data_IF_394665442846
#
_entry.id   IF_394665442846
#
_cell.length_a   1.000
_cell.length_b   1.000
_cell.length_c   1.000
_cell.angle_alpha   90.00
_cell.angle_beta   90.00
_cell.angle_gamma   90.00
#
_symmetry.space_group_name_H-M   'P 1'
#
loop_
_entity.id
_entity.type
_entity.pdbx_description
1 polymer ?
#
# COMPACT_ATOMS: atom_id res chain seq x y z
N UNK A 1 44.31 28.09 -32.36
CA UNK A 1 44.33 26.68 -32.30
C UNK A 1 43.21 26.73 -30.76
N UNK A 2 42.03 27.41 -30.90
CA UNK A 2 40.98 27.58 -29.94
C UNK A 2 39.78 27.28 -30.86
N UNK A 3 39.67 26.96 -31.80
CA UNK A 3 38.09 27.10 -32.37
C UNK A 3 37.39 25.56 -32.47
N UNK A 4 38.03 24.48 -31.23
CA UNK A 4 37.31 23.42 -31.89
C UNK A 4 36.09 23.04 -30.90
N UNK A 5 36.23 23.73 -29.47
CA UNK A 5 35.96 23.16 -28.25
C UNK A 5 34.26 24.00 -27.96
N UNK A 6 33.73 24.67 -28.78
CA UNK A 6 32.35 25.38 -28.97
C UNK A 6 31.69 24.98 -29.51
N UNK A 7 32.12 24.13 -30.54
CA UNK A 7 31.15 23.49 -31.49
C UNK A 7 30.59 22.06 -30.88
N UNK A 8 31.43 21.55 -30.35
CA UNK A 8 31.27 20.24 -29.64
C UNK A 8 30.05 20.04 -28.55
N UNK A 9 30.65 20.72 -27.26
CA UNK A 9 29.33 21.96 -26.51
C UNK A 9 28.01 21.92 -27.17
N UNK A 10 28.23 22.63 -27.77
CA UNK A 10 26.70 23.22 -28.71
C UNK A 10 26.07 21.57 -29.24
N UNK A 11 26.65 20.88 -29.58
CA UNK A 11 26.20 19.78 -30.08
C UNK A 11 26.18 18.83 -29.73
N UNK A 12 26.44 18.67 -28.04
CA UNK A 12 25.70 17.79 -26.93
C UNK A 12 24.63 18.22 -26.57
N UNK A 13 24.47 20.00 -26.45
CA UNK A 13 23.40 20.92 -25.80
C UNK A 13 22.06 20.35 -26.63
N UNK A 14 22.33 20.80 -28.07
CA UNK A 14 21.56 20.08 -28.77
C UNK A 14 20.77 19.08 -28.78
N UNK A 15 21.64 17.78 -28.86
CA UNK A 15 21.39 16.22 -28.76
C UNK A 15 21.08 16.23 -27.75
N UNK A 16 20.93 17.14 -26.50
CA UNK A 16 20.04 16.66 -25.27
C UNK A 16 18.90 17.37 -25.07
N UNK A 17 18.48 18.47 -25.98
CA UNK A 17 17.40 19.23 -26.14
C UNK A 17 16.61 18.22 -27.31
N UNK A 18 17.15 17.74 -28.05
CA UNK A 18 16.59 17.39 -29.65
C UNK A 18 15.70 15.46 -28.50
N UNK A 19 16.51 15.42 -27.91
CA UNK A 19 16.41 13.96 -26.86
C UNK A 19 15.33 14.57 -25.80
N UNK A 20 15.08 15.78 -25.57
CA UNK A 20 14.12 15.96 -24.31
C UNK A 20 12.71 16.15 -25.41
N UNK A 21 12.84 16.24 -26.04
CA UNK A 21 11.00 16.51 -26.78
C UNK A 21 10.45 15.34 -27.04
N UNK A 22 11.59 14.42 -27.34
CA UNK A 22 10.71 13.01 -27.64
C UNK A 22 10.87 11.77 -26.86
N UNK A 23 10.54 12.56 -25.19
CA UNK A 23 9.66 11.93 -24.58
C UNK A 23 8.19 12.15 -24.59
N UNK A 24 8.01 11.67 -25.18
CA UNK A 24 6.15 11.38 -25.16
C UNK A 24 6.10 10.87 -24.19
N UNK A 25 5.29 10.97 -22.92
CA UNK A 25 4.91 10.56 -22.06
C UNK A 25 3.65 9.06 -22.69
N UNK A 26 4.69 8.24 -22.64
CA UNK A 26 3.65 7.13 -22.80
C UNK A 26 2.15 6.96 -22.16
N UNK A 27 1.36 7.45 -23.16
CA UNK A 27 -0.44 7.05 -22.56
C UNK A 27 -0.34 6.41 -21.44
N UNK A 28 -1.09 7.08 -20.53
CA UNK A 28 -1.59 6.30 -19.44
C UNK A 28 -2.09 4.72 -19.96
N UNK A 29 -2.10 3.07 -19.69
CA UNK A 29 -2.40 2.01 -20.25
C UNK A 29 -3.72 2.05 -20.61
N UNK A 30 -3.64 2.09 -22.35
CA UNK A 30 -5.23 2.08 -22.62
C UNK A 30 -6.14 0.82 -22.58
N UNK A 31 -6.58 1.03 -21.77
CA UNK A 31 -7.49 -0.41 -21.28
C UNK A 31 -8.76 -0.59 -21.82
N UNK A 32 -9.18 -1.64 -22.70
CA UNK A 32 -10.06 -1.49 -23.85
C UNK A 32 -10.99 -1.10 -23.62
N UNK A 33 -11.98 0.03 -24.07
CA UNK A 33 -13.24 0.58 -23.77
C UNK A 33 -14.64 -0.65 -23.65
N UNK A 34 -14.25 -1.87 -22.83
CA UNK A 34 -16.06 -2.34 -22.59
C UNK A 34 -16.81 -2.12 -21.99
N UNK A 35 -16.53 -1.46 -20.66
CA UNK A 35 -16.83 -1.35 -19.34
C UNK A 35 -16.64 0.19 -18.60
N UNK A 36 -16.89 0.91 -19.46
CA UNK A 36 -17.04 2.16 -18.48
C UNK A 36 -16.08 2.59 -17.88
N UNK A 37 -14.84 2.58 -18.24
CA UNK A 37 -13.26 2.62 -17.58
C UNK A 37 -13.35 4.14 -17.24
N UNK A 38 -12.97 4.53 -15.96
CA UNK A 38 -12.52 5.92 -15.30
C UNK A 38 -10.78 6.27 -15.96
N UNK A 39 -10.53 7.33 -16.07
CA UNK A 39 -9.44 7.28 -16.33
C UNK A 39 -9.03 8.36 -14.88
N UNK A 40 -8.30 7.94 -14.33
CA UNK A 40 -7.29 8.78 -13.23
C UNK A 40 -6.25 8.28 -12.98
N UNK A 41 -5.14 9.35 -13.29
CA UNK A 41 -3.56 9.17 -12.89
C UNK A 41 -3.61 8.98 -11.26
N UNK A 42 -2.50 8.73 -11.07
CA UNK A 42 -2.49 8.60 -9.22
C UNK A 42 -2.30 10.27 -8.73
N UNK A 43 -1.60 11.33 -9.64
CA UNK A 43 -1.66 12.41 -8.85
C UNK A 43 -2.64 13.37 -8.60
N UNK A 44 -3.62 13.49 -10.02
CA UNK A 44 -4.87 13.43 -10.16
C UNK A 44 -6.29 12.97 -8.59
N UNK A 45 -5.94 11.76 -8.78
CA UNK A 45 -6.47 11.48 -7.33
C UNK A 45 -5.83 11.44 -6.04
N UNK A 46 -4.31 11.77 -5.68
CA UNK A 46 -3.69 12.46 -4.64
C UNK A 46 -4.49 13.90 -4.35
N UNK A 47 -4.29 14.72 -5.49
CA UNK A 47 -4.91 16.01 -5.35
C UNK A 47 -6.23 16.73 -5.11
N UNK A 48 -7.07 15.14 -4.53
CA UNK A 48 -8.61 15.58 -4.37
C UNK A 48 -8.53 15.91 -2.74
N UNK A 49 -10.05 15.80 -2.45
CA UNK A 49 -10.12 16.97 -1.08
C UNK A 49 -11.11 15.80 -0.68
N UNK A 50 -11.63 15.70 0.62
CA UNK A 50 -12.50 14.98 1.49
C UNK A 50 -13.99 15.81 1.38
N UNK A 51 -15.11 15.20 1.03
CA UNK A 51 -16.44 15.77 1.09
C UNK A 51 -17.21 15.14 2.08
N UNK A 52 -18.51 15.96 2.77
CA UNK A 52 -18.70 15.53 3.34
C UNK A 52 -19.84 14.78 2.45
N UNK A 53 -20.60 13.63 2.88
CA UNK A 53 -21.36 12.71 2.28
C UNK A 53 -22.80 12.37 2.84
N UNK A 54 -23.28 13.41 3.46
CA UNK A 54 -24.61 13.37 3.75
C UNK A 54 -25.10 12.02 4.62
N UNK A 55 -24.51 10.87 4.40
CA UNK A 55 -25.00 9.34 4.78
C UNK A 55 -25.93 9.13 5.79
N UNK A 56 -25.33 10.37 7.07
CA UNK A 56 -26.23 9.93 8.60
C UNK A 56 -26.84 11.12 8.65
N UNK A 57 -28.17 10.96 9.60
CA UNK A 57 -28.86 12.33 9.89
C UNK A 57 -28.08 12.74 11.27
N UNK A 58 -27.47 13.92 11.24
CA UNK A 58 -27.71 14.92 12.98
C UNK A 58 -27.72 14.01 14.26
N UNK A 59 -27.12 13.38 14.97
CA UNK A 59 -27.00 12.79 15.80
C UNK A 59 -27.58 11.51 16.29
N UNK A 60 -27.24 10.55 15.15
CA UNK A 60 -26.92 9.29 14.83
C UNK A 60 -25.60 8.91 15.60
N UNK A 61 -25.79 7.85 16.51
CA UNK A 61 -24.74 7.70 16.71
C UNK A 61 -24.36 5.75 17.46
N UNK A 62 -23.40 5.06 17.32
CA UNK A 62 -22.64 4.14 17.83
C UNK A 62 -23.44 3.77 19.32
N UNK A 63 -23.91 2.43 19.32
CA UNK A 63 -24.54 2.14 20.60
C UNK A 63 -23.40 1.35 21.21
N UNK A 64 -23.12 0.16 20.04
CA UNK A 64 -22.40 -1.19 19.97
C UNK A 64 -20.87 -0.88 19.21
N UNK A 65 -19.55 -1.95 19.32
CA UNK A 65 -18.96 -1.83 17.96
C UNK A 65 -19.69 -2.50 16.93
N UNK A 66 -20.87 -3.06 16.80
CA UNK A 66 -21.13 -3.89 16.22
C UNK A 66 -21.33 -2.83 15.00
N UNK A 67 -22.12 -1.67 14.94
CA UNK A 67 -22.74 -0.74 14.96
C UNK A 67 -21.63 -0.61 13.65
N UNK A 68 -20.84 -0.27 13.85
CA UNK A 68 -19.22 0.13 12.74
C UNK A 68 -19.38 -0.76 11.76
N UNK A 69 -19.71 -2.08 11.49
CA UNK A 69 -20.50 -2.57 10.49
C UNK A 69 -21.29 -2.11 9.22
N UNK A 70 -22.22 -1.48 9.74
CA UNK A 70 -23.49 -0.91 9.51
C UNK A 70 -23.21 0.77 9.34
N UNK A 71 -22.43 1.07 9.55
CA UNK A 71 -22.04 2.83 9.62
C UNK A 71 -21.35 2.57 8.34
N UNK A 72 -19.93 1.49 8.09
CA UNK A 72 -19.16 1.83 7.25
C UNK A 72 -19.79 1.30 5.95
N UNK A 73 -21.28 0.75 5.75
CA UNK A 73 -22.03 0.39 4.99
C UNK A 73 -22.22 -1.08 4.50
N UNK A 74 -21.49 -1.98 5.34
CA UNK A 74 -21.60 -3.39 5.29
C UNK A 74 -22.63 -3.98 5.40
N UNK A 75 -22.86 -5.15 5.10
CA UNK A 75 -23.94 -6.25 5.36
C UNK A 75 -23.36 -7.59 6.52
N UNK A 76 -21.97 -7.56 6.90
CA UNK A 76 -20.98 -8.18 7.47
C UNK A 76 -19.35 -8.58 6.58
N UNK A 77 -19.32 -9.55 7.53
CA UNK A 77 -17.59 -9.57 7.11
C UNK A 77 -17.31 -11.39 6.84
N UNK A 78 -16.34 -11.68 6.32
CA UNK A 78 -15.95 -12.75 6.27
C UNK A 78 -15.03 -13.21 7.01
N UNK A 79 -14.18 -12.14 7.50
CA UNK A 79 -13.24 -12.62 8.61
C UNK A 79 -13.92 -12.18 9.62
N UNK A 80 -14.02 -12.61 10.97
CA UNK A 80 -14.35 -12.23 12.65
C UNK A 80 -13.26 -11.91 13.12
N UNK A 81 -12.04 -11.74 12.94
CA UNK A 81 -11.30 -11.71 13.82
C UNK A 81 -10.81 -10.10 13.38
N UNK A 82 -11.26 -9.53 14.93
CA UNK A 82 -10.39 -8.25 15.16
C UNK A 82 -11.09 -7.25 14.24
N UNK A 83 -12.23 -7.34 13.58
CA UNK A 83 -13.36 -6.25 12.85
C UNK A 83 -13.96 -5.58 14.03
N UNK A 84 -14.01 -5.72 15.62
CA UNK A 84 -14.60 -4.75 16.38
C UNK A 84 -13.26 -3.92 16.84
N UNK A 85 -12.02 -4.64 16.69
CA UNK A 85 -11.26 -3.84 17.40
C UNK A 85 -10.48 -2.97 15.95
N UNK A 86 -10.62 -3.18 15.01
CA UNK A 86 -10.12 -1.76 13.90
C UNK A 86 -11.20 -1.12 13.42
N UNK A 87 -12.53 -1.58 13.90
CA UNK A 87 -14.21 -0.67 13.53
C UNK A 87 -14.26 0.33 14.77
N UNK A 88 -14.12 -0.27 15.63
CA UNK A 88 -15.01 0.58 16.86
C UNK A 88 -14.06 0.13 18.34
N UNK A 89 -12.94 0.06 17.89
CA UNK A 89 -12.18 -0.69 19.10
C UNK A 89 -11.78 0.83 19.56
N UNK A 90 -12.44 2.16 19.45
CA UNK A 90 -12.23 3.33 20.29
C UNK A 90 -12.82 3.16 21.67
N UNK A 91 -12.81 4.44 22.64
CA UNK A 91 -13.10 4.03 24.11
C UNK A 91 -14.67 4.42 23.82
N UNK A 92 -15.57 3.55 24.48
CA UNK A 92 -16.97 3.41 24.11
C UNK A 92 -17.24 4.93 24.59
N UNK A 93 -16.41 5.77 25.36
CA UNK A 93 -17.52 7.23 25.56
C UNK A 93 -17.06 8.36 24.05
N UNK A 94 -16.05 7.70 23.27
CA UNK A 94 -15.92 8.27 22.20
C UNK A 94 -16.32 8.26 21.31
N UNK A 95 -17.26 7.20 21.11
CA UNK A 95 -18.31 6.51 19.75
C UNK A 95 -19.68 7.36 19.62
N UNK A 96 -20.17 8.19 20.81
CA UNK A 96 -21.23 8.79 20.50
C UNK A 96 -20.63 10.40 19.65
N UNK A 97 -19.46 10.41 19.60
CA UNK A 97 -19.52 12.22 19.20
C UNK A 97 -18.31 11.83 17.98
N UNK A 98 -17.81 10.44 18.18
CA UNK A 98 -17.32 10.43 16.46
C UNK A 98 -17.86 9.51 15.07
N UNK A 99 -17.99 8.63 15.87
CA UNK A 99 -19.00 7.71 14.83
C UNK A 99 -20.49 8.22 14.91
N UNK A 100 -21.26 8.50 13.69
CA UNK A 100 -21.22 7.77 12.31
C UNK A 100 -19.98 8.62 12.04
N UNK A 101 -19.90 10.20 12.04
CA UNK A 101 -19.32 11.25 11.35
C UNK A 101 -18.14 11.36 10.82
N UNK A 102 -16.56 10.26 11.43
CA UNK A 102 -15.63 9.95 10.53
C UNK A 102 -16.39 8.69 9.47
N UNK A 103 -17.27 7.99 9.14
CA UNK A 103 -17.73 7.74 7.72
C UNK A 103 -18.52 8.61 7.07
N UNK A 104 -18.49 10.09 6.88
CA UNK A 104 -19.73 10.81 6.67
C UNK A 104 -18.54 11.66 5.88
N UNK A 105 -17.55 11.46 5.13
CA UNK A 105 -16.95 12.06 4.09
C UNK A 105 -16.63 10.88 3.13
N UNK A 106 -16.49 11.44 1.88
CA UNK A 106 -16.15 10.56 0.79
C UNK A 106 -14.91 10.99 0.26
N UNK A 107 -13.97 10.79 -0.18
CA UNK A 107 -12.84 11.67 -1.22
C UNK A 107 -13.39 11.49 -2.28
N UNK A 108 -13.20 12.98 -2.70
CA UNK A 108 -13.50 13.43 -4.32
C UNK A 108 -11.84 13.82 -5.00
N UNK A 109 -11.46 13.02 -6.07
CA UNK A 109 -10.38 12.91 -6.34
C UNK A 109 -10.18 14.90 -7.23
N UNK A 110 -9.14 15.41 -7.54
CA UNK A 110 -8.75 16.21 -8.40
C UNK A 110 -9.49 16.14 -9.59
N UNK A 111 -9.44 17.19 -10.56
CA UNK A 111 -9.41 17.63 -11.81
C UNK A 111 -8.54 16.57 -12.75
N UNK A 112 -10.00 16.17 -13.71
CA UNK A 112 -9.24 15.05 -14.68
C UNK A 112 -9.06 13.47 -14.11
N UNK A 113 -9.81 13.16 -13.01
CA UNK A 113 -9.89 12.05 -12.48
C UNK A 113 -11.60 11.52 -12.60
N UNK A 114 -11.47 10.32 -13.47
CA UNK A 114 -12.63 9.79 -13.48
C UNK A 114 -13.08 8.46 -12.22
N UNK A 115 -13.09 8.16 -11.24
CA UNK A 115 -13.27 6.64 -10.68
C UNK A 115 -14.49 5.98 -10.65
N UNK A 116 -14.07 4.63 -11.44
CA UNK A 116 -15.35 3.89 -11.27
C UNK A 116 -15.91 3.63 -9.63
N UNK A 117 -17.04 3.98 -9.62
CA UNK A 117 -17.87 3.43 -8.68
C UNK A 117 -17.80 1.78 -8.37
N UNK A 118 -17.61 1.90 -6.92
CA UNK A 118 -17.29 0.40 -6.31
C UNK A 118 -18.82 -0.12 -6.61
N UNK A 119 -18.48 -1.43 -6.90
CA UNK A 119 -19.21 -2.61 -7.43
C UNK A 119 -18.64 -3.63 -7.16
N UNK A 120 -19.22 -4.25 -5.71
CA UNK A 120 -19.30 -5.62 -5.38
C UNK A 120 -18.87 -6.76 -5.99
N UNK A 121 -19.96 -6.97 -6.63
CA UNK A 121 -20.13 -8.23 -7.75
C UNK A 121 -19.19 -8.04 -8.75
N UNK A 122 -19.20 -7.15 -9.49
CA UNK A 122 -18.29 -6.45 -10.53
C UNK A 122 -16.76 -7.16 -9.57
N UNK A 123 -16.29 -6.97 -8.85
CA UNK A 123 -14.89 -6.73 -8.05
C UNK A 123 -15.11 -8.40 -7.93
N UNK A 124 -15.61 -9.20 -7.76
CA UNK A 124 -15.47 -10.40 -6.98
C UNK A 124 -15.66 -11.11 -8.40
N UNK A 125 -16.52 -10.76 -9.52
CA UNK A 125 -16.66 -10.93 -10.65
C UNK A 125 -14.72 -11.37 -11.74
N UNK A 126 -14.32 -9.73 -11.06
CA UNK A 126 -12.66 -9.85 -11.86
C UNK A 126 -11.73 -10.54 -11.35
N UNK A 127 -12.08 -10.49 -9.84
CA UNK A 127 -10.90 -11.24 -8.88
C UNK A 127 -11.21 -12.92 -9.63
N UNK A 128 -11.83 -13.94 -9.41
CA UNK A 128 -12.06 -14.87 -10.90
C UNK A 128 -11.74 -14.59 -12.02
N UNK A 129 -12.17 -14.13 -12.48
CA UNK A 129 -12.21 -14.55 -14.08
C UNK A 129 -10.72 -13.48 -14.71
N UNK A 130 -10.41 -12.32 -14.12
CA UNK A 130 -9.15 -11.63 -14.62
C UNK A 130 -7.85 -12.46 -13.71
N UNK A 131 -8.33 -12.19 -12.65
CA UNK A 131 -7.32 -12.82 -11.27
C UNK A 131 -7.80 -11.98 -10.20
N UNK A 132 -6.83 -13.13 -8.84
CA UNK A 132 -7.35 -12.70 -7.81
C UNK A 132 -6.22 -11.81 -7.39
N UNK A 133 -5.80 -11.36 -6.17
CA UNK A 133 -5.06 -10.33 -5.52
C UNK A 133 -4.34 -10.92 -4.38
N UNK A 134 -2.78 -10.43 -3.86
CA UNK A 134 -1.86 -10.85 -3.00
C UNK A 134 -1.57 -9.78 -2.31
N UNK A 135 -2.05 -9.78 -1.27
CA UNK A 135 -1.63 -8.30 -0.16
C UNK A 135 -0.05 -8.86 0.74
N UNK A 136 0.73 -7.77 0.28
CA UNK A 136 1.79 -8.26 1.14
C UNK A 136 2.42 -6.95 2.18
N UNK A 137 2.45 -6.71 3.50
CA UNK A 137 2.80 -6.08 4.21
C UNK A 137 2.50 -6.58 5.49
N UNK A 138 2.76 -5.38 6.60
CA UNK A 138 2.74 -5.23 8.21
C UNK A 138 1.05 -5.25 8.38
N UNK A 139 0.73 -4.73 9.93
CA UNK A 139 -0.17 -4.92 9.92
C UNK A 139 -1.58 -3.56 9.27
N UNK A 140 -0.99 -2.96 9.08
CA UNK A 140 -1.75 -1.87 8.11
C UNK A 140 -2.50 -2.44 6.87
N UNK A 141 -1.50 -3.47 6.10
CA UNK A 141 -1.72 -4.00 5.16
C UNK A 141 -2.87 -5.51 5.60
N UNK A 142 -2.82 -5.99 7.00
CA UNK A 142 -3.51 -6.63 7.28
C UNK A 142 -5.04 -6.19 7.23
N UNK A 143 -4.81 -4.86 8.23
CA UNK A 143 -6.54 -4.47 8.19
C UNK A 143 -6.97 -4.11 6.93
N UNK A 144 -6.23 -3.88 5.30
CA UNK A 144 -6.43 -3.71 4.41
C UNK A 144 -7.41 -5.37 4.09
N UNK A 145 -6.71 -6.62 4.36
CA UNK A 145 -7.29 -7.61 3.92
C UNK A 145 -8.70 -7.90 5.03
N UNK A 146 -8.73 -7.42 6.23
CA UNK A 146 -10.06 -7.42 6.83
C UNK A 146 -10.86 -6.68 6.38
N UNK A 147 -10.70 -5.82 5.56
CA UNK A 147 -11.86 -4.93 5.17
C UNK A 147 -12.44 -5.29 3.92
N UNK A 148 -11.16 -6.09 3.03
CA UNK A 148 -11.89 -6.62 1.82
C UNK A 148 -12.64 -7.66 2.04
N UNK A 149 -12.64 -8.35 3.07
CA UNK A 149 -13.77 -9.28 3.70
C UNK A 149 -14.40 -9.30 4.11
N UNK A 150 -14.98 -7.74 4.36
CA UNK A 150 -16.30 -7.16 5.11
C UNK A 150 -16.57 -6.68 3.07
N UNK A 151 -16.00 -6.20 2.18
CA UNK A 151 -16.99 -5.49 1.35
C UNK A 151 -17.14 -6.63 -0.11
N UNK A 152 -16.02 -8.13 -0.04
CA UNK A 152 -16.78 -8.61 -0.44
C UNK A 152 -17.94 -10.05 0.07
N UNK A 153 -18.30 -9.43 1.12
CA UNK A 153 -19.39 -10.47 1.78
C UNK A 153 -21.04 -9.33 1.09
N UNK A 154 -21.45 -10.76 0.64
CA UNK A 154 -21.64 -12.64 1.42
C UNK A 154 -20.87 -13.72 0.40
N UNK A 155 -20.38 -12.77 -0.90
CA UNK A 155 -19.80 -13.44 -1.75
C UNK A 155 -18.33 -14.86 -1.11
N UNK A 156 -17.85 -14.48 -0.30
CA UNK A 156 -16.48 -14.79 0.05
C UNK A 156 -16.41 -15.77 1.68
N UNK A 157 -15.41 -16.62 1.88
CA UNK A 157 -15.48 -17.24 3.21
C UNK A 157 -13.69 -16.58 3.34
N UNK A 158 -13.60 -16.12 4.86
CA UNK A 158 -12.26 -16.24 5.17
C UNK A 158 -11.72 -17.92 5.72
N UNK A 159 -10.52 -18.36 5.33
CA UNK A 159 -9.86 -19.24 5.88
C UNK A 159 -7.89 -18.57 5.61
N UNK A 160 -7.31 -19.73 6.68
CA UNK A 160 -7.69 -20.13 8.02
C UNK A 160 -8.29 -19.05 8.82
N UNK A 161 -9.31 -19.68 10.06
CA UNK A 161 -10.09 -19.14 10.62
C UNK A 161 -8.68 -17.71 11.71
N UNK A 162 -8.77 -17.03 12.13
CA UNK A 162 -7.35 -16.83 13.05
C UNK A 162 -7.48 -17.13 14.46
N UNK A 163 -8.11 -17.00 14.73
CA UNK A 163 -8.72 -17.80 16.00
C UNK A 163 -8.10 -19.34 16.18
N UNK A 164 -8.28 -20.59 15.19
CA UNK A 164 -8.14 -21.70 14.95
C UNK A 164 -6.03 -21.55 14.89
N UNK A 165 -5.12 -20.54 14.46
CA UNK A 165 -4.44 -20.64 14.36
C UNK A 165 -3.74 -20.87 15.29
N UNK A 166 -3.34 -22.65 15.47
CA UNK A 166 -2.53 -23.34 15.91
C UNK A 166 -0.76 -22.64 16.85
N UNK A 167 -0.36 -21.56 15.98
CA UNK A 167 1.05 -21.80 15.66
C UNK A 167 1.10 -20.02 16.06
N UNK A 168 0.62 -19.42 16.28
CA UNK A 168 0.52 -17.76 16.60
C UNK A 168 1.23 -17.17 15.68
N UNK A 169 1.90 -17.78 14.12
CA UNK A 169 2.85 -17.29 13.28
C UNK A 169 1.79 -16.53 12.96
N UNK A 170 2.39 -15.10 12.22
CA UNK A 170 2.12 -13.93 11.65
C UNK A 170 2.43 -14.38 10.10
N UNK A 171 3.38 -14.77 9.47
CA UNK A 171 3.81 -15.46 8.39
C UNK A 171 2.66 -16.04 7.72
N UNK A 172 1.95 -16.52 8.89
CA UNK A 172 0.30 -17.85 8.32
C UNK A 172 -0.18 -16.74 7.48
N UNK A 173 -0.52 -17.10 6.11
CA UNK A 173 -0.91 -16.55 5.18
C UNK A 173 -2.82 -16.90 5.12
N UNK A 174 -3.28 -15.92 5.18
CA UNK A 174 -4.41 -15.21 5.54
C UNK A 174 -5.28 -15.66 4.16
N UNK A 175 -6.23 -16.10 3.54
CA UNK A 175 -7.11 -16.08 2.46
C UNK A 175 -8.71 -15.63 2.33
N UNK A 176 -9.06 -15.48 1.61
CA UNK A 176 -10.62 -14.81 1.11
C UNK A 176 -10.94 -15.86 -0.10
N UNK A 177 -11.97 -16.94 -0.28
CA UNK A 177 -11.80 -17.40 -1.02
C UNK A 177 -14.13 -17.45 -1.96
N UNK A 178 -14.05 -17.66 -2.92
CA UNK A 178 -15.32 -17.98 -3.19
C UNK A 178 -16.27 -18.64 -2.32
N UNK A 179 -17.32 -18.33 -2.17
CA UNK A 179 -18.29 -18.77 -1.17
C UNK A 179 -18.96 -19.88 -2.60
N UNK A 180 -18.92 -21.33 -2.56
CA UNK A 180 -19.75 -21.84 -3.04
C UNK A 180 -21.23 -21.97 -3.35
N UNK A 181 -22.09 -21.13 -2.28
CA UNK A 181 -23.40 -20.74 -2.21
C UNK A 181 -23.44 -19.30 -2.95
N UNK A 182 -22.40 -18.93 -3.10
CA UNK A 182 -22.67 -17.13 -3.35
C UNK A 182 -23.65 -16.87 -4.95
N UNK A 183 -24.53 -16.36 -5.38
CA UNK A 183 -25.12 -16.28 -6.38
C UNK A 183 -24.75 -16.16 -7.57
N UNK A 184 -23.49 -15.51 -7.73
CA UNK A 184 -22.67 -14.92 -8.62
C UNK A 184 -22.10 -16.08 -9.48
N UNK A 185 -21.77 -17.59 -8.58
CA UNK A 185 -21.67 -18.89 -8.98
C UNK A 185 -21.86 -19.46 -10.46
N UNK A 186 -23.15 -19.76 -10.63
CA UNK A 186 -23.56 -19.41 -11.66
C UNK A 186 -23.18 -18.51 -13.49
N UNK A 187 -22.77 -17.57 -12.86
CA UNK A 187 -22.78 -16.64 -14.11
C UNK A 187 -20.94 -16.39 -14.30
N UNK A 188 -20.27 -16.80 -13.83
CA UNK A 188 -18.86 -16.57 -13.16
C UNK A 188 -18.14 -17.37 -14.47
N UNK A 189 -17.02 -17.20 -15.16
CA UNK A 189 -16.28 -17.93 -15.73
C UNK A 189 -15.35 -18.11 -15.38
N UNK A 190 -14.77 -19.16 -14.33
CA UNK A 190 -13.39 -19.81 -14.41
C UNK A 190 -12.65 -20.02 -15.26
N UNK A 191 -11.29 -19.42 -14.93
CA UNK A 191 -10.28 -19.71 -15.66
C UNK A 191 -10.00 -21.67 -15.53
N UNK A 192 -9.11 -22.35 -16.31
CA UNK A 192 -8.68 -23.51 -16.26
C UNK A 192 -7.78 -23.24 -14.71
N UNK A 193 -8.00 -25.10 -14.21
CA UNK A 193 -8.07 -24.90 -12.73
C UNK A 193 -8.48 -23.87 -11.84
N UNK A 194 -9.12 -23.23 -11.90
CA UNK A 194 -9.73 -22.42 -10.84
C UNK A 194 -10.83 -23.78 -10.04
N UNK A 195 -10.65 -23.97 -8.54
CA UNK A 195 -11.12 -24.22 -7.60
C UNK A 195 -11.81 -23.64 -6.95
N UNK A 196 -13.12 -23.17 -6.49
CA UNK A 196 -13.63 -22.75 -5.68
C UNK A 196 -13.46 -23.02 -4.11
N UNK A 197 -12.82 -24.01 -3.80
CA UNK A 197 -12.20 -24.51 -2.62
C UNK A 197 -10.87 -23.96 -2.15
N UNK A 198 -9.94 -24.19 -3.03
CA UNK A 198 -8.52 -23.98 -3.21
C UNK A 198 -7.57 -22.85 -3.77
N UNK A 199 -8.60 -22.47 -4.80
CA UNK A 199 -8.36 -21.01 -5.74
C UNK A 199 -8.68 -19.45 -4.61
N UNK A 200 -7.68 -18.88 -3.96
CA UNK A 200 -7.97 -17.92 -3.09
C UNK A 200 -8.04 -16.62 -4.05
N UNK A 201 -9.12 -15.67 -4.02
CA UNK A 201 -9.51 -14.62 -4.33
C UNK A 201 -8.71 -13.47 -4.06
N UNK A 202 -8.54 -13.44 -3.05
CA UNK A 202 -7.35 -12.42 -2.08
C UNK A 202 -6.85 -13.53 -1.08
N UNK A 203 -5.04 -12.74 -0.91
CA UNK A 203 -4.18 -13.81 0.02
C UNK A 203 -3.50 -12.50 0.94
N UNK A 204 -3.28 -12.78 2.14
CA UNK A 204 -2.50 -11.58 2.89
C UNK A 204 -1.32 -12.11 3.12
N UNK A 205 -0.21 -11.94 3.50
CA UNK A 205 1.03 -12.36 3.75
C UNK A 205 1.71 -11.35 4.38
N UNK A 206 1.96 -11.74 6.14
CA UNK A 206 2.66 -10.70 6.81
C UNK A 206 4.37 -10.58 6.84
N UNK A 207 4.51 -9.27 6.38
CA UNK A 207 5.74 -9.22 5.70
C UNK A 207 6.06 -7.69 6.28
N UNK A 208 6.90 -7.31 7.42
CA UNK A 208 7.27 -5.95 7.93
C UNK A 208 8.01 -5.30 6.94
N UNK A 209 8.89 -5.90 6.52
CA UNK A 209 10.17 -5.37 6.30
C UNK A 209 10.22 -5.64 4.27
N UNK A 210 10.66 -5.21 3.52
CA UNK A 210 10.99 -6.15 2.12
C UNK A 210 11.22 -7.28 2.17
N UNK A 211 12.41 -7.16 2.70
CA UNK A 211 13.17 -8.83 2.29
C UNK A 211 13.62 -9.53 3.76
N UNK A 212 14.44 -9.98 3.28
CA UNK A 212 14.57 -11.46 4.68
C UNK A 212 15.71 -10.65 5.80
N UNK A 213 15.55 -11.21 6.77
CA UNK A 213 16.83 -10.77 7.63
C UNK A 213 18.37 -10.70 6.81
N UNK A 214 18.48 -11.98 6.14
CA UNK A 214 19.77 -12.12 5.64
C UNK A 214 19.83 -11.43 4.30
N UNK A 215 18.90 -11.47 4.00
CA UNK A 215 19.25 -10.00 2.84
C UNK A 215 19.45 -8.88 3.15
N UNK A 216 18.74 -8.71 4.12
CA UNK A 216 19.30 -7.05 4.77
C UNK A 216 20.72 -7.08 5.52
N UNK A 217 20.84 -7.91 6.30
CA UNK A 217 22.36 -8.04 6.40
C UNK A 217 23.52 -8.17 5.22
N UNK A 218 23.12 -8.74 4.32
CA UNK A 218 23.90 -8.97 3.38
C UNK A 218 24.23 -7.92 2.51
N UNK A 219 22.90 -6.74 2.20
CA UNK A 219 23.20 -5.30 1.83
C UNK A 219 23.97 -4.58 2.62
N UNK A 220 23.57 -4.79 3.69
CA UNK A 220 24.21 -3.78 5.15
C UNK A 220 25.83 -3.65 5.15
N UNK A 221 26.31 -4.96 4.69
CA UNK A 221 27.33 -5.81 4.80
C UNK A 221 28.20 -4.95 3.64
N UNK A 222 27.47 -5.16 2.27
CA UNK A 222 28.31 -4.96 1.37
C UNK A 222 27.95 -2.89 0.89
N UNK A 223 27.09 -2.40 2.47
CA UNK A 223 27.20 -0.18 1.54
C UNK A 223 28.18 -0.43 2.46
N UNK A 224 28.25 -1.03 3.79
CA UNK A 224 29.02 -0.15 5.09
C UNK A 224 30.25 -0.76 5.29
N UNK A 225 31.07 -1.63 4.53
CA UNK A 225 32.08 -2.90 5.12
C UNK A 225 31.87 -3.14 6.38
N UNK A 226 31.74 -4.32 6.99
CA UNK A 226 31.06 -5.05 8.12
C UNK A 226 32.66 -5.47 8.77
N UNK A 227 33.17 -4.09 9.99
CA UNK A 227 34.24 -4.28 10.74
C UNK A 227 33.56 -4.25 12.02
N UNK A 228 32.12 -4.36 12.37
CA UNK A 228 31.78 -4.03 13.34
C UNK A 228 30.28 -3.74 13.79
N UNK A 229 30.02 -4.67 15.18
CA UNK A 229 29.53 -4.09 16.17
C UNK A 229 28.60 -2.51 16.00
N UNK A 230 27.78 -2.03 16.29
CA UNK A 230 26.07 -3.31 16.41
C UNK A 230 25.73 -3.89 15.69
N UNK A 231 25.35 -4.89 15.48
CA UNK A 231 24.31 -5.87 14.64
C UNK A 231 23.22 -5.33 14.17
N UNK A 232 22.65 -5.19 13.22
CA UNK A 232 22.08 -4.11 12.35
C UNK A 232 20.51 -4.34 12.75
N UNK A 233 20.38 -4.83 13.29
CA UNK A 233 18.91 -5.00 13.98
C UNK A 233 19.26 -5.04 15.43
N UNK A 234 18.22 -4.52 16.21
CA UNK A 234 17.71 -5.21 17.58
C UNK A 234 17.25 -6.29 17.88
N UNK A 235 16.96 -6.93 19.20
CA UNK A 235 16.51 -8.11 19.79
C UNK A 235 15.04 -7.82 19.21
N UNK A 236 14.33 -6.92 19.19
CA UNK A 236 13.07 -6.54 18.81
C UNK A 236 12.42 -7.94 17.63
N UNK A 237 11.29 -8.23 17.64
CA UNK A 237 10.31 -9.13 16.69
C UNK A 237 10.09 -8.33 15.77
N UNK A 238 10.19 -8.74 14.59
CA UNK A 238 9.61 -8.01 13.25
C UNK A 238 9.42 -9.32 12.13
N UNK A 239 8.52 -9.03 11.19
CA UNK A 239 8.44 -10.30 9.81
C UNK A 239 9.19 -9.84 8.92
N UNK A 240 9.91 -11.16 9.05
CA UNK A 240 10.83 -10.98 7.59
C UNK A 240 10.41 -12.05 7.11
N UNK A 241 10.45 -11.93 5.09
CA UNK A 241 10.37 -13.32 4.01
C UNK A 241 10.98 -12.66 3.33
N UNK A 242 11.83 -13.73 2.58
CA UNK A 242 12.03 -12.95 1.32
C UNK A 242 11.33 -12.50 -0.25
N UNK A 243 11.49 -11.80 -0.90
CA UNK A 243 11.10 -11.31 -2.45
C UNK A 243 10.58 -12.96 -3.29
N UNK A 244 11.60 -13.81 -2.99
CA UNK A 244 11.95 -15.18 -3.73
C UNK A 244 10.48 -15.69 -3.24
N UNK A 245 9.94 -15.74 -1.90
CA UNK A 245 9.03 -16.59 -1.19
C UNK A 245 7.87 -16.27 -1.91
N UNK A 246 7.55 -14.88 -1.24
CA UNK A 246 5.99 -14.23 -1.55
C UNK A 246 6.10 -13.74 -3.31
N UNK A 247 6.92 -13.42 -3.86
CA UNK A 247 6.71 -13.10 -5.62
C UNK A 247 6.76 -14.71 -5.86
N UNK A 248 7.24 -15.56 -5.83
CA UNK A 248 7.09 -17.30 -6.57
C UNK A 248 5.77 -17.31 -6.05
N UNK A 249 5.31 -17.18 -4.70
CA UNK A 249 3.74 -17.69 -4.41
C UNK A 249 3.17 -16.76 -5.72
N UNK A 250 3.38 -15.46 -5.87
CA UNK A 250 2.34 -14.74 -6.19
C UNK A 250 2.40 -15.24 -8.43
N UNK A 251 3.81 -15.28 -8.18
CA UNK A 251 3.77 -15.97 -9.59
C UNK A 251 3.50 -17.79 -10.21
N UNK A 252 3.08 -18.53 -8.95
CA UNK A 252 3.05 -19.86 -9.18
C UNK A 252 1.74 -20.05 -9.99
N UNK A 253 1.88 -21.19 -10.61
CA UNK A 253 0.79 -21.23 -12.04
C UNK A 253 -0.54 -21.74 -10.77
N UNK A 254 -0.41 -22.50 -9.71
CA UNK A 254 -1.33 -23.22 -8.97
C UNK A 254 -2.19 -21.82 -8.16
N UNK A 255 -1.97 -20.74 -8.04
CA UNK A 255 -2.53 -19.67 -7.75
C UNK A 255 -2.73 -18.39 -9.10
N UNK A 256 -4.45 -18.23 -9.37
CA UNK A 256 -4.95 -16.92 -10.12
C UNK A 256 -4.69 -15.97 -9.55
N UNK A 257 -3.56 -15.43 -9.19
CA UNK A 257 -3.41 -14.09 -8.99
C UNK A 257 -3.06 -13.33 -10.21
N UNK A 258 -3.45 -11.82 -10.17
CA UNK A 258 -3.01 -11.11 -11.27
C UNK A 258 -2.31 -9.35 -10.81
N UNK A 259 -2.65 -9.39 -8.96
CA UNK A 259 -2.30 -8.32 -8.71
C UNK A 259 -1.59 -8.67 -7.28
N UNK A 260 -0.34 -8.55 -6.92
CA UNK A 260 0.13 -7.96 -6.14
C UNK A 260 0.29 -6.67 -5.21
N UNK A 261 0.05 -6.56 -3.85
CA UNK A 261 -0.41 -5.24 -3.39
C UNK A 261 0.55 -4.79 -2.18
N UNK A 262 1.74 -4.61 -2.66
CA UNK A 262 2.81 -4.21 -1.29
C UNK A 262 2.53 -2.58 -0.24
N UNK A 263 2.90 -2.84 0.87
CA UNK A 263 2.87 -1.64 1.16
C UNK A 263 4.44 -1.90 2.78
N UNK A 264 5.15 -1.26 2.78
CA UNK A 264 6.21 -0.99 3.98
C UNK A 264 6.34 0.11 3.81
N UNK A 265 7.08 0.58 5.37
CA UNK A 265 7.79 1.55 6.05
C UNK A 265 7.44 1.69 7.53
N UNK A 266 6.41 1.15 8.29
CA UNK A 266 6.28 1.48 9.12
C UNK A 266 6.73 0.49 10.10
N UNK A 267 7.50 -0.34 10.08
CA UNK A 267 8.33 -1.02 11.07
C UNK A 267 9.90 -0.88 10.31
N UNK A 268 10.20 0.28 9.24
CA UNK A 268 11.44 0.54 9.11
C UNK A 268 11.86 1.63 10.19
N UNK A 269 11.88 1.54 11.05
CA UNK A 269 12.61 2.75 12.24
C UNK A 269 13.90 2.30 12.98
N UNK A 270 14.39 3.18 13.66
CA UNK A 270 15.82 3.17 13.91
C UNK A 270 16.07 2.26 15.38
N UNK A 271 14.60 2.07 15.71
CA UNK A 271 14.82 1.02 17.06
C UNK A 271 14.63 -0.21 16.52
N UNK A 272 14.80 -0.94 15.49
CA UNK A 272 14.65 -2.31 14.77
C UNK A 272 15.90 -2.18 14.26
N UNK A 273 16.56 -1.16 13.56
CA UNK A 273 17.79 -1.08 13.04
C UNK A 273 18.72 -0.40 13.57
N UNK A 274 18.92 -0.89 14.71
CA UNK A 274 19.94 -0.37 15.75
C UNK A 274 21.29 0.17 14.84
N UNK A 275 21.83 -0.74 14.22
CA UNK A 275 23.02 0.30 13.41
C UNK A 275 22.82 1.27 12.86
N UNK A 276 21.77 1.73 12.62
CA UNK A 276 21.57 3.27 12.33
C UNK A 276 21.36 4.17 13.08
N UNK A 277 21.60 3.99 13.86
CA UNK A 277 21.48 4.86 15.68
C UNK A 277 22.35 5.79 15.10
N UNK A 278 22.38 6.81 15.12
CA UNK A 278 23.27 8.39 15.29
C UNK A 278 22.57 9.36 16.38
N UNK A 279 22.98 9.16 17.59
CA UNK A 279 22.32 9.89 18.41
C UNK A 279 22.52 12.00 18.43
N UNK A 280 23.47 11.66 17.57
CA UNK A 280 24.25 13.26 16.99
C UNK A 280 23.24 14.06 15.87
N UNK A 281 23.21 12.94 15.11
CA UNK A 281 22.59 13.27 14.23
C UNK A 281 20.39 13.85 14.08
N UNK A 282 19.83 14.68 13.18
CA UNK A 282 18.61 14.99 13.30
C UNK A 282 17.68 13.27 13.27
N UNK A 283 17.38 13.36 14.12
CA UNK A 283 16.18 11.89 14.02
C UNK A 283 16.95 10.78 14.63
N UNK A 284 17.77 11.23 15.46
CA UNK A 284 19.16 10.10 15.85
C UNK A 284 19.17 8.75 14.76
N UNK A 285 19.70 9.21 13.65
CA UNK A 285 20.01 8.57 12.59
C UNK A 285 18.38 8.09 11.30
N UNK A 286 17.49 8.60 11.50
CA UNK A 286 16.49 8.76 10.07
C UNK A 286 17.22 8.55 8.82
N UNK A 287 18.36 9.71 8.64
CA UNK A 287 19.23 9.92 7.46
C UNK A 287 19.51 8.84 7.17
N UNK A 288 20.53 7.83 7.92
CA UNK A 288 21.49 6.44 7.67
C UNK A 288 19.84 5.59 7.34
N UNK A 289 19.02 5.65 7.81
CA UNK A 289 18.02 4.17 7.99
C UNK A 289 17.15 4.55 6.62
N UNK A 290 16.68 5.65 5.97
CA UNK A 290 16.39 6.38 4.83
C UNK A 290 17.34 6.12 3.32
N UNK A 291 18.73 6.64 3.84
CA UNK A 291 19.55 5.84 2.72
C UNK A 291 19.72 4.39 2.66
N UNK A 292 19.90 3.38 3.53
CA UNK A 292 19.62 1.71 3.49
C UNK A 292 17.95 1.86 3.25
N UNK A 293 17.08 2.26 3.64
CA UNK A 293 16.00 1.75 2.54
C UNK A 293 16.24 2.37 1.67
N UNK A 294 16.45 3.40 0.80
CA UNK A 294 16.65 2.73 -0.66
C UNK A 294 17.11 2.10 -1.13
N UNK A 295 18.73 2.09 -1.06
CA UNK A 295 18.79 0.42 -1.47
C UNK A 295 18.28 -0.60 -1.50
N UNK A 296 17.59 -1.10 -0.14
CA UNK A 296 16.21 -2.30 -0.13
C UNK A 296 15.35 -2.09 -0.93
N UNK A 297 14.87 -0.66 -1.07
CA UNK A 297 14.10 -0.70 -2.07
C UNK A 297 14.58 -0.69 -3.32
N UNK A 298 15.49 -0.61 -3.91
CA UNK A 298 16.13 -0.74 -5.44
C UNK A 298 16.31 -1.86 -5.30
N UNK A 299 17.24 -2.67 -4.90
CA UNK A 299 17.26 -4.65 -4.67
C UNK A 299 15.91 -5.43 -4.29
N UNK A 300 14.99 -4.94 -3.68
CA UNK A 300 14.03 -5.57 -3.98
C UNK A 300 12.62 -5.16 -4.98
N UNK A 301 12.78 -4.24 -6.13
CA UNK A 301 12.30 -3.94 -6.96
C UNK A 301 13.06 -4.86 -8.71
N UNK A 302 14.32 -4.60 -8.08
CA UNK A 302 15.09 -5.82 -8.87
C UNK A 302 14.57 -7.46 -8.83
N UNK A 303 14.65 -7.21 -8.06
CA UNK A 303 14.33 -9.09 -7.42
C UNK A 303 12.58 -9.45 -8.07
N UNK A 304 12.15 -7.84 -7.82
CA UNK A 304 10.28 -8.37 -8.15
C UNK A 304 10.59 -8.45 -9.38
N UNK A 305 11.00 -7.50 -10.06
CA UNK A 305 10.79 -7.41 -11.79
C UNK A 305 11.56 -8.89 -12.69
N UNK A 306 12.64 -9.07 -11.99
CA UNK A 306 12.95 -10.05 -12.25
C UNK A 306 12.33 -12.01 -12.44
N UNK A 307 11.75 -11.57 -11.27
CA UNK A 307 10.84 -12.47 -11.26
C UNK A 307 9.60 -12.64 -12.12
N UNK A 308 8.95 -11.52 -12.56
CA UNK A 308 7.84 -11.14 -13.17
C UNK A 308 7.89 -11.55 -14.28
N UNK A 309 9.25 -10.96 -14.66
CA UNK A 309 9.96 -11.33 -16.10
C UNK A 309 9.85 -12.72 -16.49
N UNK A 310 10.19 -13.54 -15.50
CA UNK A 310 10.36 -15.31 -16.03
C UNK A 310 8.95 -15.92 -15.91
N UNK A 311 7.95 -14.95 -15.54
CA UNK A 311 6.54 -15.80 -15.63
C UNK A 311 6.08 -15.71 -16.40
N UNK A 312 4.89 -16.68 -16.68
CA UNK A 312 4.46 -16.96 -17.83
C UNK A 312 3.35 -15.78 -17.97
N UNK A 313 2.05 -15.54 -17.18
CA UNK A 313 1.62 -14.19 -17.32
C UNK A 313 2.34 -12.76 -17.36
N UNK A 314 2.58 -11.88 -18.25
CA UNK A 314 2.78 -11.03 -18.62
C UNK A 314 2.61 -9.91 -18.12
N UNK A 315 1.14 -9.74 -17.76
CA UNK A 315 0.19 -8.93 -17.60
C UNK A 315 -0.06 -9.09 -15.81
N UNK A 316 0.67 -9.53 -15.10
CA UNK A 316 1.07 -9.58 -13.62
C UNK A 316 1.08 -8.00 -13.53
N UNK A 317 0.99 -7.39 -12.41
CA UNK A 317 1.37 -5.63 -11.49
C UNK A 317 1.49 -6.36 -10.59
N UNK A 318 2.04 -5.46 -10.31
CA UNK A 318 2.82 -4.94 -8.23
C UNK A 318 2.26 -3.58 -8.37
N UNK A 319 1.30 -3.26 -7.33
CA UNK A 319 1.23 -1.68 -6.89
C UNK A 319 1.99 -1.91 -5.46
N UNK A 320 2.46 -0.62 -5.67
CA UNK A 320 3.23 -0.55 -4.17
C UNK A 320 2.10 0.55 -3.38
N UNK A 321 1.41 0.68 -2.67
CA UNK A 321 0.53 1.02 -1.98
C UNK A 321 1.33 2.07 -0.98
N UNK A 322 0.76 3.33 -1.24
CA UNK A 322 1.95 4.52 -0.27
C UNK A 322 1.21 4.22 1.09
N UNK A 323 2.78 4.48 1.85
CA UNK A 323 2.05 3.78 3.52
C UNK A 323 1.75 4.95 4.30
N UNK A 324 0.73 4.93 5.39
CA UNK A 324 -0.16 5.69 5.96
C UNK A 324 0.25 6.10 7.03
N UNK A 325 0.75 7.72 7.77
CA UNK A 325 0.95 8.02 8.72
C UNK A 325 0.03 7.84 9.54
N UNK A 326 0.28 7.32 11.43
CA UNK A 326 -0.83 7.24 11.96
C UNK A 326 -1.02 9.20 12.77
N UNK A 327 -2.15 9.19 13.03
CA UNK A 327 -2.31 10.44 13.47
C UNK A 327 -2.55 10.33 14.57
N UNK A 328 -1.58 11.31 15.55
CA UNK A 328 -1.55 11.32 17.64
C UNK A 328 -3.21 12.10 17.82
N UNK A 329 -3.45 11.60 19.07
CA UNK A 329 -4.91 12.07 19.46
C UNK A 329 -5.84 12.38 18.29
N UNK A 330 -6.20 11.83 17.30
CA UNK A 330 -6.83 10.85 16.34
C UNK A 330 -8.75 11.02 17.11
N UNK A 331 -8.59 10.38 18.32
CA UNK A 331 -10.54 10.89 19.22
C UNK A 331 -10.65 12.03 19.48
N UNK A 332 -9.26 13.30 18.84
CA UNK A 332 -10.10 13.99 19.55
C UNK A 332 -10.12 15.38 17.93
N UNK A 333 -10.42 14.61 16.87
CA UNK A 333 -10.67 14.87 15.53
C UNK A 333 -11.78 14.23 14.99
N UNK A 334 -12.85 15.23 14.67
CA UNK A 334 -14.66 14.62 14.06
C UNK A 334 -14.57 15.26 12.41
N UNK A 335 -13.39 15.53 11.98
CA UNK A 335 -13.38 16.01 10.59
C UNK A 335 -12.20 16.04 9.59
N UNK A 336 -12.28 15.90 8.52
CA UNK A 336 -10.75 15.69 7.51
C UNK A 336 -10.26 17.25 7.76
N UNK A 337 -8.73 17.16 7.68
CA UNK A 337 -8.35 18.34 7.44
C UNK A 337 -8.27 19.06 6.01
N UNK A 338 -8.33 20.44 5.93
CA UNK A 338 -8.52 21.02 4.57
C UNK A 338 -6.64 20.83 3.87
N UNK A 339 -5.97 20.84 4.79
CA UNK A 339 -4.63 20.32 3.75
C UNK A 339 -3.42 20.00 4.77
N UNK A 340 -2.52 19.29 4.52
CA UNK A 340 -1.49 18.65 5.30
C UNK A 340 -0.63 19.19 6.37
N UNK A 341 -1.04 18.75 7.80
CA UNK A 341 -0.28 19.32 8.63
C UNK A 341 1.22 18.55 8.88
N UNK A 342 1.96 19.49 9.04
CA UNK A 342 3.47 18.82 9.58
C UNK A 342 3.28 17.59 10.45
N UNK A 343 3.73 16.50 10.52
CA UNK A 343 4.16 15.67 11.59
C UNK A 343 4.88 16.60 12.69
N UNK A 344 4.80 15.95 13.88
CA UNK A 344 5.73 16.24 15.23
C UNK A 344 6.06 14.97 15.59
N UNK A 345 5.20 13.77 15.33
CA UNK A 345 5.51 12.66 16.05
C UNK A 345 5.97 11.84 15.69
N UNK A 346 7.45 11.09 16.34
CA UNK A 346 8.33 10.56 15.87
C UNK A 346 8.25 8.82 16.09
N UNK A 347 6.60 8.63 16.47
CA UNK A 347 6.47 7.32 17.02
C UNK A 347 6.65 6.18 15.43
N UNK A 348 6.78 5.30 15.45
CA UNK A 348 6.91 4.74 13.99
C UNK A 348 7.30 5.39 13.08
N UNK A 349 8.34 6.71 13.01
CA UNK A 349 8.33 7.61 12.04
C UNK A 349 7.56 7.90 11.40
N UNK A 350 6.18 8.55 12.06
CA UNK A 350 5.79 8.56 11.07
C UNK A 350 5.78 10.22 10.77
N UNK A 351 6.66 11.17 11.33
CA UNK A 351 6.89 11.87 10.68
C UNK A 351 7.95 12.37 9.60
N UNK A 352 8.05 11.12 9.07
CA UNK A 352 8.88 10.59 8.04
C UNK A 352 8.47 9.67 7.19
N UNK A 353 6.81 9.81 7.09
CA UNK A 353 6.85 8.28 5.91
C UNK A 353 6.47 8.91 4.54
N UNK A 354 6.30 10.96 4.41
CA UNK A 354 6.43 10.86 3.06
C UNK A 354 7.78 10.85 2.56
N UNK A 355 8.91 10.91 3.23
CA UNK A 355 10.25 10.41 2.45
C UNK A 355 10.34 8.63 2.47
N UNK A 356 9.69 8.25 2.79
CA UNK A 356 9.81 6.92 2.53
C UNK A 356 8.93 6.50 1.73
N UNK A 357 7.72 7.05 1.48
CA UNK A 357 7.08 7.33 -0.13
C UNK A 357 7.73 7.78 -1.32
N UNK A 358 8.03 8.73 -0.62
CA UNK A 358 8.70 9.17 -1.92
C UNK A 358 10.16 8.49 -2.23
N UNK A 359 10.98 7.45 -1.73
CA UNK A 359 11.60 6.92 -2.29
C UNK A 359 11.01 5.96 -3.06
N UNK A 360 10.04 5.30 -2.71
CA UNK A 360 9.53 4.17 -4.18
C UNK A 360 9.10 5.30 -4.92
N UNK A 361 9.09 6.24 -5.42
CA UNK A 361 9.10 6.99 -6.47
C UNK A 361 9.97 7.22 -7.12
N UNK A 362 11.58 7.62 -6.61
CA UNK A 362 12.74 7.97 -6.69
C UNK A 362 13.48 6.62 -7.63
N UNK A 363 13.19 5.18 -7.10
CA UNK A 363 14.01 4.43 -7.16
C UNK A 363 14.45 4.18 -8.58
N UNK A 364 14.41 4.91 -9.78
CA UNK A 364 14.65 5.21 -11.40
C UNK A 364 16.26 6.02 -11.40
N UNK A 365 16.58 7.14 -10.58
CA UNK A 365 17.71 7.10 -11.26
C UNK A 365 18.83 6.73 -11.33
N UNK A 366 19.72 6.19 -11.78
CA UNK A 366 21.18 6.12 -11.98
C UNK A 366 21.57 7.11 -10.63
N UNK A 367 22.27 6.46 -9.36
CA UNK A 367 22.98 6.96 -8.88
C UNK A 367 24.26 8.07 -8.65
N UNK A 368 23.55 9.53 -9.02
CA UNK A 368 24.61 10.61 -8.81
C UNK A 368 24.87 10.52 -7.79
N UNK A 369 25.95 11.60 -7.36
CA UNK A 369 26.53 11.79 -5.94
C UNK A 369 25.68 12.80 -5.05
N UNK A 370 25.88 12.72 -4.12
CA UNK A 370 25.15 13.48 -2.44
C UNK A 370 24.81 14.66 -2.72
N UNK A 371 24.64 15.30 -3.61
CA UNK A 371 24.56 17.06 -3.75
C UNK A 371 23.94 17.25 -5.02
N UNK A 372 22.77 16.41 -5.43
CA UNK A 372 21.56 16.87 -6.59
C UNK A 372 20.49 17.00 -6.14
N UNK A 373 19.60 18.03 -6.08
CA UNK A 373 18.34 18.25 -5.43
C UNK A 373 17.84 17.43 -7.13
N UNK A 374 17.23 16.48 -6.73
CA UNK A 374 16.91 15.77 -8.12
C UNK A 374 15.36 16.00 -8.08
N UNK A 375 14.77 16.54 -9.23
CA UNK A 375 13.11 16.03 -9.60
C UNK A 375 12.57 14.87 -9.56
N UNK A 376 11.43 14.81 -8.69
CA UNK A 376 11.25 13.10 -8.67
C UNK A 376 10.87 12.71 -9.70
N UNK A 377 11.25 11.64 -10.51
CA UNK A 377 10.82 10.78 -11.48
C UNK A 377 10.39 9.19 -10.96
N UNK A 378 8.96 9.12 -11.23
CA UNK A 378 8.25 8.34 -10.66
C UNK A 378 8.68 7.05 -11.01
N UNK A 379 8.23 5.80 -9.87
CA UNK A 379 8.82 4.37 -10.42
C UNK A 379 7.90 4.52 -11.65
N UNK A 380 6.31 4.64 -11.86
CA UNK A 380 5.73 4.74 -12.62
C UNK A 380 6.50 5.20 -13.85
N UNK A 381 7.27 5.61 -14.27
CA UNK A 381 7.86 6.25 -15.26
C UNK A 381 8.75 5.12 -15.63
N UNK A 382 9.67 4.50 -15.29
CA UNK A 382 11.11 3.79 -15.02
C UNK A 382 10.48 2.57 -16.44
N UNK A 383 11.47 2.46 -16.76
CA UNK A 383 11.37 1.52 -18.33
C UNK A 383 12.18 0.18 -17.59
N UNK A 384 12.77 0.37 -16.42
CA UNK A 384 13.15 -0.68 -15.84
C UNK A 384 12.30 -1.22 -15.01
N UNK A 385 11.21 -1.17 -14.55
CA UNK A 385 10.28 -1.78 -13.69
C UNK A 385 8.36 -1.60 -14.18
N UNK A 386 8.77 -1.68 -15.27
CA UNK A 386 7.43 -1.95 -16.19
C UNK A 386 6.20 -2.39 -15.86
N UNK A 387 6.36 -3.15 -14.95
CA UNK A 387 5.36 -4.01 -13.63
C UNK A 387 4.92 -3.63 -11.99
N UNK A 388 5.24 -2.31 -12.04
CA UNK A 388 5.93 -2.36 -10.52
C UNK A 388 5.27 -0.38 -10.48
N UNK A 389 4.34 -0.08 -10.18
CA UNK A 389 3.53 0.77 -10.41
C UNK A 389 3.27 1.54 -8.73
N UNK A 390 3.53 2.61 -8.21
CA UNK A 390 3.22 3.46 -6.89
C UNK A 390 1.79 4.02 -6.94
N UNK A 391 0.78 3.86 -6.08
CA UNK A 391 -0.45 4.33 -5.70
C UNK A 391 -0.26 5.47 -4.53
N UNK A 392 -0.23 6.64 -4.72
CA UNK A 392 0.19 7.69 -3.87
C UNK A 392 -1.36 8.14 -2.84
N UNK A 393 -1.94 7.35 -2.18
CA UNK A 393 -2.59 7.39 -0.96
C UNK A 393 -2.72 7.73 0.55
N UNK A 394 -1.29 7.99 0.38
CA UNK A 394 -0.79 8.86 2.07
C UNK A 394 -0.95 10.37 2.17
N UNK A 395 -1.38 11.37 0.66
CA UNK A 395 -2.22 12.40 0.83
C UNK A 395 -3.56 12.15 1.48
N UNK A 396 -4.47 12.19 0.57
CA UNK A 396 -5.72 11.23 1.05
C UNK A 396 -5.61 10.96 3.08
N UNK A 397 -4.94 10.09 3.18
CA UNK A 397 -4.54 9.36 4.82
C UNK A 397 -4.45 10.31 5.21
N UNK A 398 -3.47 11.82 5.27
CA UNK A 398 -3.08 12.23 5.83
C UNK A 398 -3.41 13.43 6.09
N UNK A 399 -4.97 13.62 5.57
CA UNK A 399 -6.17 14.57 6.07
C UNK A 399 -7.13 14.09 6.91
N UNK A 400 -7.02 12.72 7.10
CA UNK A 400 -7.94 12.05 8.00
C UNK A 400 -7.67 12.01 9.85
N UNK A 401 -7.36 13.25 10.24
CA UNK A 401 -6.98 12.84 11.66
C UNK A 401 -8.16 12.30 12.07
N UNK A 402 -9.38 12.57 11.90
CA UNK A 402 -10.29 11.65 12.79
C UNK A 402 -10.87 9.95 12.34
N UNK A 403 -9.51 9.60 11.32
CA UNK A 403 -9.94 8.05 10.70
C UNK A 403 -8.59 7.46 11.24
N UNK A 404 -7.50 8.23 10.92
CA UNK A 404 -6.13 7.51 11.07
C UNK A 404 -5.04 7.65 12.32
N UNK A 405 -5.23 6.89 13.28
CA UNK A 405 -4.55 6.97 14.55
C UNK A 405 -3.98 6.09 14.86
N UNK A 406 -2.46 5.89 15.52
CA UNK A 406 -2.65 4.55 16.41
C UNK A 406 -1.57 4.90 18.35
N UNK A 407 -2.98 5.00 18.45
CA UNK A 407 -2.43 5.21 19.95
C UNK A 407 -1.78 3.78 20.22
N UNK A 408 -0.61 3.72 21.84
CA UNK A 408 -0.12 2.50 22.30
C UNK A 408 -1.59 1.75 22.78
N UNK A 409 -2.51 2.18 22.22
CA UNK A 409 -4.15 1.66 22.26
C UNK A 409 -5.04 0.95 21.51
N UNK A 410 -4.49 1.01 20.64
CA UNK A 410 -4.85 0.51 18.76
C UNK A 410 -6.19 0.89 18.34
N UNK A 411 -6.30 2.62 18.76
CA UNK A 411 -7.92 2.67 18.43
C UNK A 411 -8.39 3.66 16.74
N UNK A 412 -7.81 3.92 16.27
CA UNK A 412 -7.96 4.97 15.41
C UNK A 412 -7.84 4.40 13.94
N UNK A 413 -7.18 3.13 13.91
CA UNK A 413 -6.38 2.86 12.12
C UNK A 413 -8.01 2.14 11.10
N UNK A 414 -8.63 1.68 12.05
CA UNK A 414 -9.94 1.42 10.98
C UNK A 414 -10.77 1.91 10.31
N UNK A 415 -11.05 3.24 10.23
CA UNK A 415 -11.27 3.89 9.56
C UNK A 415 -10.75 4.31 8.12
N UNK A 416 -9.59 4.47 8.19
CA UNK A 416 -9.01 4.74 7.15
C UNK A 416 -8.70 3.80 6.07
N UNK A 417 -8.56 2.35 6.70
CA UNK A 417 -8.40 0.88 5.78
C UNK A 417 -9.64 1.16 5.03
N UNK A 418 -10.72 1.63 5.13
CA UNK A 418 -11.72 1.34 4.58
C UNK A 418 -11.70 2.65 3.25
N UNK A 419 -11.39 3.68 3.75
CA UNK A 419 -11.17 4.45 2.50
C UNK A 419 -10.53 4.24 1.86
N UNK A 420 -8.84 3.95 2.52
CA UNK A 420 -7.92 3.53 1.18
C UNK A 420 -8.66 2.40 0.60
N UNK A 421 -9.09 1.21 0.75
CA UNK A 421 -9.39 0.73 -0.12
C UNK A 421 -10.33 0.67 -0.76
N UNK A 422 -11.78 1.63 -0.80
CA UNK A 422 -12.46 2.44 -2.37
C UNK A 422 -11.38 2.74 -3.20
N UNK A 423 -10.15 3.58 -2.65
CA UNK A 423 -8.82 3.35 -3.38
C UNK A 423 -7.71 2.95 -4.41
N UNK A 424 -7.81 1.73 -3.92
CA UNK A 424 -6.94 1.16 -4.32
C UNK A 424 -8.23 -0.01 -5.21
N UNK A 425 -9.23 -0.06 -4.97
CA UNK A 425 -10.51 -0.85 -5.69
C UNK A 425 -10.50 -0.05 -7.02
N UNK A 426 -10.63 1.46 -6.95
CA UNK A 426 -11.01 2.14 -7.71
C UNK A 426 -9.61 2.34 -8.77
N UNK A 427 -8.63 1.96 -8.64
CA UNK A 427 -6.83 2.21 -9.45
C UNK A 427 -6.98 0.96 -10.05
N UNK A 428 -7.79 -0.42 -9.62
CA UNK A 428 -7.06 -1.46 -10.27
C UNK A 428 -8.45 -2.52 -10.98
N UNK A 429 -9.58 -2.05 -10.67
CA UNK A 429 -10.39 -2.44 -11.19
C UNK A 429 -11.00 -1.32 -12.73
#
# INVERSE_FOLDING_TARGET
>A
MVMGGASIVLTLMFAGYQYSENFHLQPAIQYDDAHGRGTCSPEAYSAGSWKPANKFPLGTRMKESADAIAFGGFEGCAADRELFWHLGSDRPEQWENRFPMAYNHLWSPGEGCDIRPFDREALVTDLVEKGGWMLVGDSVTENHFFSLSCLLFPHVRATPNYTENPYFERHWQQNLYLLPTSPLVPTLKFPEGFSIENTPLVSFRRVDVLLSREELEGLYNSIYSPTVDPPLFSEDTFWTLSPSEYVGQFTSKENNYQTMIISSAGHWTIGHFQAMKDAESKGGGIGHLLYFFQHATAMWADLVQRQLDKSERKDRQVIVRGYLSGHENCFNHFEPYTYVHEYTSQWWNWNWMTEFNDIFQVCNASFPPLHILIQPQWLLSSPLYPNIHFLPIDRPGMLRPDAVGLTPLFSCVAVNTLASMFLVIAFIS
#
